data_IF_983756431289
#
_entry.id   IF_983756431289
#
_cell.length_a   1.000
_cell.length_b   1.000
_cell.length_c   1.000
_cell.angle_alpha   90.00
_cell.angle_beta   90.00
_cell.angle_gamma   90.00
#
_symmetry.space_group_name_H-M   'P 1'
#
loop_
_entity.id
_entity.type
_entity.pdbx_description
1 polymer ?
#
# COMPACT_ATOMS: atom_id res chain seq x y z
N UNK A 1 14.87 2.93 12.20
CA UNK A 1 14.98 2.32 10.89
C UNK A 1 13.37 2.79 9.78
N UNK A 2 13.00 3.54 9.84
CA UNK A 2 11.97 4.25 8.97
C UNK A 2 12.69 5.06 7.76
N UNK A 3 11.93 4.83 6.54
CA UNK A 3 11.97 5.49 5.13
C UNK A 3 12.29 5.02 3.77
N UNK A 4 11.14 3.98 3.90
CA UNK A 4 10.82 2.84 2.48
C UNK A 4 9.32 3.53 2.50
N UNK A 5 9.09 4.47 2.35
CA UNK A 5 8.05 4.89 1.93
C UNK A 5 7.78 4.88 0.38
N UNK A 6 9.13 5.44 0.29
CA UNK A 6 8.65 5.69 -1.80
C UNK A 6 8.99 4.16 -2.35
N UNK A 7 9.98 3.64 -1.48
CA UNK A 7 9.71 1.85 -1.97
C UNK A 7 8.37 1.13 -2.19
N UNK A 8 8.12 1.61 -0.99
CA UNK A 8 6.22 1.06 -0.63
C UNK A 8 5.38 1.23 -1.45
N UNK A 9 5.47 2.94 -1.99
CA UNK A 9 4.64 3.36 -3.28
C UNK A 9 4.79 3.22 -4.45
N UNK A 10 6.08 2.36 -4.53
CA UNK A 10 6.36 2.43 -5.98
C UNK A 10 6.11 0.70 -5.70
N UNK A 11 6.28 -0.61 -4.94
CA UNK A 11 5.82 -1.86 -5.10
C UNK A 11 4.73 -1.69 -5.18
N UNK A 12 3.50 -0.98 -4.65
CA UNK A 12 2.03 -0.95 -4.69
C UNK A 12 1.59 -0.53 -5.91
N UNK A 13 2.32 0.58 -6.79
CA UNK A 13 1.45 0.89 -7.93
C UNK A 13 2.14 -0.53 -8.96
N UNK A 14 3.51 -1.40 -8.86
CA UNK A 14 3.62 -2.63 -9.79
C UNK A 14 2.75 -3.49 -9.18
N UNK A 15 2.37 -3.34 -8.01
CA UNK A 15 1.52 -4.28 -7.59
C UNK A 15 -0.17 -4.46 -8.30
N UNK A 16 -1.00 -3.49 -8.61
CA UNK A 16 -1.64 -3.14 -8.97
C UNK A 16 -1.45 -3.27 -10.36
N UNK A 17 -0.84 -2.83 -11.25
CA UNK A 17 -0.46 -2.92 -12.31
C UNK A 17 -0.06 -4.63 -12.93
N UNK A 18 0.23 -5.08 -12.09
CA UNK A 18 0.43 -6.74 -12.31
C UNK A 18 -0.78 -7.57 -12.36
N UNK A 19 -2.09 -6.81 -11.89
CA UNK A 19 -3.36 -7.06 -11.32
C UNK A 19 -4.19 -7.64 -10.21
N UNK A 20 -2.72 -7.34 -9.18
CA UNK A 20 -3.92 -7.48 -7.83
C UNK A 20 -4.61 -6.94 -7.64
N UNK A 21 -5.40 -7.51 -6.72
CA UNK A 21 -6.57 -6.02 -6.26
C UNK A 21 -6.46 -5.25 -5.07
N UNK A 22 -6.57 -4.22 -4.51
CA UNK A 22 -6.57 -3.55 -3.58
C UNK A 22 -7.03 -4.60 -2.52
N UNK A 23 -8.22 -5.14 -2.71
CA UNK A 23 -8.61 -5.88 -1.33
C UNK A 23 -6.86 -6.81 -1.17
N UNK A 24 -6.45 -7.67 -2.04
CA UNK A 24 -5.15 -8.58 -1.54
C UNK A 24 -4.35 -7.82 -1.22
N UNK A 25 -4.20 -6.72 -1.47
CA UNK A 25 -2.95 -5.74 -0.84
C UNK A 25 -3.51 -5.47 0.49
N UNK A 26 -4.78 -5.20 1.05
CA UNK A 26 -5.13 -4.68 2.54
C UNK A 26 -5.18 -5.75 2.98
N UNK A 27 -5.22 -6.88 2.26
CA UNK A 27 -5.23 -8.32 3.43
C UNK A 27 -3.65 -8.47 3.62
N UNK A 28 -2.50 -8.45 2.34
CA UNK A 28 -1.37 -8.35 2.76
C UNK A 28 -0.78 -7.48 4.11
N UNK A 29 -1.53 -6.09 4.36
CA UNK A 29 -0.93 -4.90 5.44
C UNK A 29 -1.98 -6.13 6.76
N UNK A 30 -2.89 -6.39 6.78
CA UNK A 30 -3.39 -7.30 7.92
C UNK A 30 -2.48 -8.45 8.14
N UNK A 31 -1.43 -9.40 7.39
CA UNK A 31 -1.06 -10.43 7.84
C UNK A 31 0.30 -9.37 8.81
N UNK A 32 0.54 -8.56 7.78
CA UNK A 32 1.62 -7.53 8.46
C UNK A 32 1.15 -6.91 9.48
N UNK A 33 0.41 -6.71 10.16
CA UNK A 33 -0.16 -6.23 11.35
C UNK A 33 0.36 -7.51 12.27
N UNK A 34 0.60 -8.80 12.21
CA UNK A 34 0.97 -9.88 12.59
C UNK A 34 2.25 -10.23 13.04
N UNK A 35 3.07 -10.16 12.06
CA UNK A 35 4.35 -10.12 11.96
C UNK A 35 5.42 -9.21 12.23
N UNK A 36 4.88 -7.75 11.86
CA UNK A 36 5.82 -6.58 11.93
C UNK A 36 5.06 -5.66 12.90
N UNK A 37 3.92 -5.62 14.02
CA UNK A 37 3.17 -4.70 14.49
C UNK A 37 2.47 -3.33 13.70
N UNK A 38 0.96 -3.38 14.78
CA UNK A 38 -0.24 -2.69 13.82
C UNK A 38 0.25 -1.22 13.77
N UNK A 39 1.57 -0.74 14.36
CA UNK A 39 2.20 0.77 13.81
C UNK A 39 2.47 1.07 12.57
N UNK A 40 3.41 -0.29 12.02
CA UNK A 40 3.71 -0.37 10.46
C UNK A 40 2.66 -0.57 9.66
N UNK A 41 1.76 -1.67 9.63
CA UNK A 41 0.88 -1.82 8.84
C UNK A 41 0.14 -0.92 8.82
N UNK A 42 -0.67 0.15 9.60
CA UNK A 42 -1.54 1.15 9.59
C UNK A 42 -0.64 2.40 8.88
N UNK A 43 0.57 2.38 9.03
CA UNK A 43 1.35 3.13 8.28
C UNK A 43 1.76 3.12 6.85
N UNK A 44 2.12 1.78 6.58
CA UNK A 44 1.44 1.22 5.26
C UNK A 44 0.01 1.44 4.06
N UNK A 45 -0.84 1.07 5.05
CA UNK A 45 -2.42 1.34 4.72
C UNK A 45 -2.65 3.13 4.27
N UNK A 46 -2.59 3.42 5.58
CA UNK A 46 -2.30 4.80 5.14
C UNK A 46 -1.70 5.76 3.78
N UNK A 47 -0.34 5.34 3.81
CA UNK A 47 0.53 5.43 2.20
C UNK A 47 -0.43 4.80 1.05
N UNK A 48 -1.32 3.93 1.06
CA UNK A 48 -1.29 3.06 0.08
C UNK A 48 -2.91 4.04 -0.26
N UNK A 49 -3.73 4.16 1.04
CA UNK A 49 -5.07 5.62 0.54
C UNK A 49 -4.69 6.58 -0.05
N UNK A 50 -3.26 7.28 0.81
CA UNK A 50 -3.16 8.86 0.27
C UNK A 50 -2.29 9.37 -1.33
N UNK A 51 -1.57 7.91 -1.42
CA UNK A 51 -0.80 8.35 -2.74
C UNK A 51 -1.07 7.23 -3.93
N UNK A 52 -1.60 6.09 -3.42
CA UNK A 52 -1.80 5.33 -4.53
C UNK A 52 -3.08 5.02 -5.34
N UNK A 53 -4.73 5.15 -4.45
CA UNK A 53 -5.53 5.11 -4.67
C UNK A 53 -5.60 6.46 -5.05
N UNK A 54 -5.69 7.54 -4.54
CA UNK A 54 -5.79 8.92 -4.87
C UNK A 54 -5.18 9.47 -6.41
N UNK A 55 -3.90 8.56 -6.26
CA UNK A 55 -3.04 9.25 -8.30
C UNK A 55 -3.94 8.01 -8.73
N UNK A 56 -4.20 6.87 -8.81
CA UNK A 56 -5.47 6.15 -9.53
C UNK A 56 -6.48 7.22 -10.24
N UNK A 57 -6.93 7.53 -9.28
CA UNK A 57 -8.64 8.32 -9.71
C UNK A 57 -8.52 9.27 -10.28
N UNK A 58 -7.33 10.02 -9.97
CA UNK A 58 -6.50 11.30 -11.12
C UNK A 58 -6.12 11.02 -12.59
N UNK A 59 -5.72 9.47 -12.88
CA UNK A 59 -5.27 9.44 -13.87
C UNK A 59 -6.58 8.48 -15.05
N UNK A 60 -7.65 8.36 -14.32
CA UNK A 60 -8.97 7.94 -14.73
C UNK A 60 -9.54 8.92 -15.40
N UNK A 61 -9.61 10.44 -14.69
CA UNK A 61 -10.19 11.90 -15.57
C UNK A 61 -9.59 12.77 -16.43
#
# INVERSE_FOLDING_TARGET
MGGCENQLEFQLKAALNLGLTEKEIKEAFIQVCVFAGNARAINAARIFYDKVLESTVENDK
#
